data_IF_772947348868
#
_entry.id   IF_772947348868
#
_cell.length_a   1.000
_cell.length_b   1.000
_cell.length_c   1.000
_cell.angle_alpha   90.00
_cell.angle_beta   90.00
_cell.angle_gamma   90.00
#
_symmetry.space_group_name_H-M   'P 1'
#
loop_
_entity.id
_entity.type
_entity.pdbx_description
1 polymer ?
#
# COMPACT_ATOMS: atom_id res chain seq x y z
N UNK A 1 1.50 -17.32 61.49
CA UNK A 1 1.28 -16.29 61.22
C UNK A 1 1.32 -15.17 59.85
N UNK A 2 0.16 -15.21 59.58
CA UNK A 2 -0.92 -13.69 59.77
C UNK A 2 -0.83 -12.77 59.15
N UNK A 3 -1.11 -11.88 58.52
CA UNK A 3 -1.58 -10.70 57.86
C UNK A 3 -1.34 -11.09 56.30
N UNK A 4 -2.29 -10.94 55.86
CA UNK A 4 -3.92 -10.40 55.34
C UNK A 4 -3.52 -8.71 55.45
N UNK A 5 -3.25 -8.45 54.31
CA UNK A 5 -4.12 -7.23 53.77
C UNK A 5 -4.81 -7.14 52.28
N UNK A 6 -6.34 -6.83 52.48
CA UNK A 6 -6.87 -6.75 51.05
C UNK A 6 -8.02 -4.99 51.09
N UNK A 7 -7.95 -4.70 50.44
CA UNK A 7 -9.06 -3.67 50.09
C UNK A 7 -9.30 -3.36 48.92
N UNK A 8 -10.52 -4.15 48.15
CA UNK A 8 -12.10 -3.20 48.75
C UNK A 8 -11.88 -1.53 48.14
N UNK A 9 -12.84 -0.97 47.77
CA UNK A 9 -14.50 -1.04 47.30
C UNK A 9 -14.83 -0.12 45.90
N UNK A 10 -15.35 -0.06 45.26
CA UNK A 10 -16.55 0.19 45.49
C UNK A 10 -17.12 1.43 45.58
N UNK A 11 -17.49 2.49 44.64
CA UNK A 11 -18.54 3.51 44.60
C UNK A 11 -18.42 4.20 42.91
N UNK A 12 -19.76 3.83 42.37
CA UNK A 12 -21.04 3.55 42.69
C UNK A 12 -22.29 3.47 41.93
N UNK A 13 -23.11 2.67 41.93
CA UNK A 13 -24.50 2.95 41.71
C UNK A 13 -25.36 3.35 42.61
N UNK A 14 -26.29 4.72 42.37
CA UNK A 14 -27.60 4.44 42.83
C UNK A 14 -28.10 6.14 42.72
N UNK A 15 -29.30 5.95 42.69
CA UNK A 15 -30.21 6.92 42.40
C UNK A 15 -30.77 7.48 41.46
N UNK A 16 -31.63 7.21 40.15
CA UNK A 16 -32.79 6.88 40.65
C UNK A 16 -33.82 8.53 41.39
N UNK A 17 -34.11 9.09 40.26
CA UNK A 17 -35.15 10.14 39.89
C UNK A 17 -35.43 10.89 38.85
N UNK A 18 -36.59 9.85 38.37
CA UNK A 18 -38.27 10.12 38.04
C UNK A 18 -38.36 11.85 38.70
N UNK A 19 -38.01 12.46 37.39
CA UNK A 19 -39.04 13.56 36.63
C UNK A 19 -39.94 13.40 35.27
N UNK A 20 -40.84 13.40 35.63
CA UNK A 20 -41.77 12.94 34.92
C UNK A 20 -42.38 14.48 33.82
N UNK A 21 -42.62 14.17 32.23
CA UNK A 21 -42.84 15.49 31.45
C UNK A 21 -42.51 16.69 31.43
N UNK A 22 -42.58 17.21 30.44
CA UNK A 22 -43.84 17.59 29.52
C UNK A 22 -43.48 17.47 27.74
N UNK A 23 -44.32 18.08 27.11
CA UNK A 23 -45.11 17.87 25.94
C UNK A 23 -44.20 19.32 24.84
N UNK A 24 -44.43 19.29 23.55
CA UNK A 24 -44.57 20.29 22.74
C UNK A 24 -43.10 21.06 22.07
N UNK A 25 -42.92 21.38 21.21
CA UNK A 25 -43.64 21.41 20.03
C UNK A 25 -42.60 21.57 18.55
N UNK A 26 -43.08 20.88 17.68
CA UNK A 26 -43.10 21.52 15.92
C UNK A 26 -41.74 21.97 15.73
N UNK A 27 -40.97 20.94 14.77
CA UNK A 27 -40.55 21.75 13.30
C UNK A 27 -39.91 22.77 13.09
N UNK A 28 -39.08 22.88 12.46
CA UNK A 28 -38.05 23.43 11.55
C UNK A 28 -36.89 22.71 10.68
N UNK A 29 -36.99 22.30 9.91
CA UNK A 29 -36.50 21.45 8.84
C UNK A 29 -35.67 22.99 8.14
N UNK A 30 -34.54 23.40 8.03
CA UNK A 30 -33.84 24.27 7.25
C UNK A 30 -34.49 24.20 5.81
N UNK A 31 -35.57 24.68 5.28
CA UNK A 31 -36.09 24.69 3.62
C UNK A 31 -34.95 24.03 2.81
N UNK A 32 -35.03 23.26 2.09
CA UNK A 32 -33.67 23.43 0.88
C UNK A 32 -33.91 24.80 0.49
N UNK A 33 -32.49 25.08 0.27
CA UNK A 33 -32.75 26.44 -0.54
C UNK A 33 -33.23 26.10 -2.45
N UNK A 34 -34.11 26.77 -2.94
CA UNK A 34 -34.29 26.21 -4.02
C UNK A 34 -33.04 26.73 -5.32
N UNK A 35 -32.21 25.27 -5.62
CA UNK A 35 -31.80 26.17 -6.26
C UNK A 35 -32.44 27.28 -7.46
N UNK A 36 -31.56 27.87 -8.43
CA UNK A 36 -31.92 28.80 -9.25
C UNK A 36 -32.08 27.78 -10.56
N UNK A 37 -33.23 27.14 -11.02
CA UNK A 37 -33.59 26.60 -12.12
C UNK A 37 -33.13 28.05 -13.43
N UNK A 38 -31.91 28.06 -13.54
CA UNK A 38 -31.66 29.35 -14.63
C UNK A 38 -31.76 28.02 -15.96
N UNK A 39 -33.03 28.31 -16.45
CA UNK A 39 -33.41 27.86 -17.88
C UNK A 39 -33.26 28.72 -18.75
N UNK A 40 -32.20 28.73 -18.76
CA UNK A 40 -31.31 30.33 -19.90
C UNK A 40 -30.34 29.28 -21.56
N UNK A 41 -31.60 28.79 -22.06
CA UNK A 41 -31.08 28.53 -23.23
C UNK A 41 -29.86 29.24 -23.84
N UNK A 42 -28.43 28.58 -23.44
CA UNK A 42 -27.32 29.63 -24.21
C UNK A 42 -27.33 28.80 -25.53
N UNK A 43 -27.30 29.51 -26.46
CA UNK A 43 -26.63 28.88 -27.73
C UNK A 43 -25.12 27.88 -27.83
N UNK A 44 -25.36 26.98 -27.66
CA UNK A 44 -23.71 26.00 -27.73
C UNK A 44 -23.02 26.50 -28.40
N UNK A 45 -21.83 26.72 -27.76
CA UNK A 45 -20.50 27.41 -28.65
C UNK A 45 -20.31 26.28 -29.79
N UNK A 46 -19.99 26.34 -31.01
CA UNK A 46 -18.96 25.93 -31.49
C UNK A 46 -18.62 24.74 -31.52
N UNK A 47 -18.53 23.94 -31.92
CA UNK A 47 -17.38 22.35 -31.71
C UNK A 47 -15.97 23.37 -32.04
N UNK A 48 -15.19 23.81 -30.68
CA UNK A 48 -13.93 23.69 -31.04
C UNK A 48 -13.60 22.34 -31.01
N UNK A 49 -12.65 22.10 -33.11
CA UNK A 49 -12.42 21.10 -32.88
C UNK A 49 -10.91 21.03 -31.91
N UNK A 50 -10.98 20.51 -31.20
CA UNK A 50 -9.33 20.28 -30.06
C UNK A 50 -8.73 20.15 -31.25
N UNK A 51 -7.77 20.84 -30.64
CA UNK A 51 -6.37 20.71 -30.92
C UNK A 51 -5.56 19.21 -31.41
N UNK A 52 -5.31 18.61 -31.92
CA UNK A 52 -4.52 17.46 -31.86
C UNK A 52 -3.39 17.20 -31.20
N UNK A 53 -3.98 16.54 -30.35
CA UNK A 53 -2.73 16.31 -28.83
C UNK A 53 -2.03 15.79 -29.49
N UNK A 54 -0.87 16.26 -29.96
CA UNK A 54 0.14 15.54 -30.46
C UNK A 54 1.35 15.17 -29.02
N UNK A 55 0.25 15.05 -27.74
CA UNK A 55 1.12 14.40 -26.57
C UNK A 55 1.12 12.77 -27.01
N UNK A 56 2.42 12.52 -27.27
CA UNK A 56 2.94 11.14 -27.81
C UNK A 56 2.23 10.20 -26.53
N UNK A 57 1.26 9.01 -26.74
CA UNK A 57 0.91 8.07 -26.16
C UNK A 57 2.45 7.55 -25.47
N UNK A 58 2.52 7.24 -24.53
CA UNK A 58 3.50 6.85 -23.78
C UNK A 58 4.07 5.94 -24.95
N UNK A 59 5.53 6.38 -24.53
CA UNK A 59 6.28 6.20 -25.82
C UNK A 59 6.86 4.51 -25.65
N UNK A 60 7.09 3.96 -26.76
CA UNK A 60 7.41 2.42 -26.70
C UNK A 60 8.42 2.39 -25.98
N UNK A 61 8.04 1.24 -25.44
CA UNK A 61 8.90 0.74 -23.91
C UNK A 61 10.27 0.25 -24.77
N UNK A 62 11.66 1.36 -24.37
CA UNK A 62 12.80 0.86 -25.28
C UNK A 62 13.05 -0.28 -24.42
N UNK A 63 13.71 -1.09 -24.87
CA UNK A 63 14.56 -2.46 -24.64
C UNK A 63 15.73 -1.44 -23.94
N UNK A 64 15.51 -2.44 -22.69
CA UNK A 64 16.68 -2.05 -21.41
C UNK A 64 17.54 -3.08 -21.77
N UNK A 65 18.96 -3.09 -22.45
CA UNK A 65 19.66 -4.03 -22.34
C UNK A 65 19.85 -4.47 -20.96
N UNK A 66 20.06 -6.05 -20.74
CA UNK A 66 20.93 -6.55 -19.91
C UNK A 66 19.94 -6.54 -18.35
N UNK A 67 18.58 -5.86 -18.63
CA UNK A 67 17.31 -5.82 -17.45
C UNK A 67 17.69 -6.89 -16.69
N UNK A 68 18.07 -7.19 -15.45
CA UNK A 68 17.48 -8.31 -14.62
C UNK A 68 16.53 -8.15 -13.39
N UNK A 69 15.62 -8.90 -13.72
CA UNK A 69 13.98 -8.82 -12.91
C UNK A 69 14.37 -9.28 -11.51
N UNK A 70 13.38 -8.26 -11.08
CA UNK A 70 13.16 -8.58 -9.63
C UNK A 70 12.49 -9.48 -9.31
N UNK A 71 13.41 -10.96 -8.66
CA UNK A 71 12.21 -11.94 -8.29
C UNK A 71 12.96 -12.45 -7.41
N UNK A 72 11.47 -13.16 -6.54
CA UNK A 72 12.18 -13.77 -5.39
C UNK A 72 11.97 -15.04 -5.57
N UNK A 73 12.98 -15.80 -4.87
CA UNK A 73 13.28 -17.30 -5.14
C UNK A 73 12.32 -18.03 -4.57
N UNK A 74 11.43 -18.87 -5.42
CA UNK A 74 9.96 -19.85 -4.77
C UNK A 74 10.47 -21.23 -4.64
N UNK A 75 9.84 -21.99 -3.62
CA UNK A 75 8.92 -21.30 -2.52
C UNK A 75 9.65 -20.92 -1.40
N UNK A 76 8.46 -19.84 -0.96
CA UNK A 76 8.88 -19.53 0.22
C UNK A 76 8.47 -20.09 1.37
N UNK A 77 9.16 -20.22 2.54
CA UNK A 77 8.29 -21.55 3.74
C UNK A 77 8.15 -20.58 5.13
N UNK A 78 7.11 -20.93 5.65
CA UNK A 78 6.78 -20.44 6.94
C UNK A 78 7.84 -20.74 8.11
N UNK A 79 8.37 -19.80 8.43
CA UNK A 79 9.69 -19.38 9.60
C UNK A 79 11.17 -19.03 8.45
N UNK A 80 10.78 -18.89 7.65
CA UNK A 80 11.96 -18.77 7.22
C UNK A 80 12.77 -17.40 7.37
N UNK A 81 14.19 -17.19 7.60
CA UNK A 81 14.34 -15.60 7.96
C UNK A 81 15.06 -15.40 7.32
N UNK A 82 15.14 -16.13 6.15
CA UNK A 82 15.91 -15.43 4.97
C UNK A 82 15.48 -15.73 3.34
N UNK A 83 15.63 -14.22 2.82
CA UNK A 83 15.31 -14.65 1.54
C UNK A 83 16.02 -13.98 0.27
N UNK A 84 15.85 -15.02 -0.62
CA UNK A 84 16.85 -14.77 -1.53
C UNK A 84 16.27 -14.05 -2.90
N UNK A 85 16.68 -13.94 -3.78
CA UNK A 85 16.06 -13.73 -5.21
C UNK A 85 17.31 -13.02 -6.14
N UNK A 86 16.94 -12.20 -7.55
CA UNK A 86 17.76 -11.78 -8.12
C UNK A 86 17.00 -10.14 -8.07
N UNK A 87 17.62 -9.53 -8.58
CA UNK A 87 17.82 -7.99 -8.82
C UNK A 87 18.48 -7.34 -9.64
N UNK A 88 18.85 -5.91 -10.14
CA UNK A 88 19.82 -5.29 -10.43
C UNK A 88 20.83 -4.55 -9.35
N UNK A 89 22.17 -5.48 -9.48
CA UNK A 89 23.09 -5.05 -9.03
C UNK A 89 23.03 -3.66 -8.17
N UNK A 90 23.53 -3.72 -7.21
CA UNK A 90 23.77 -2.19 -6.21
C UNK A 90 22.21 -1.72 -5.78
N UNK A 91 20.66 -2.03 -5.86
CA UNK A 91 20.30 -1.51 -5.79
C UNK A 91 19.82 -1.47 -4.14
N UNK A 92 19.54 -1.15 -3.81
CA UNK A 92 18.79 -1.75 -1.96
C UNK A 92 17.45 -1.98 -2.27
N UNK A 93 17.07 -3.04 -1.61
CA UNK A 93 15.31 -3.49 -1.77
C UNK A 93 14.93 -3.89 -0.12
N UNK A 94 14.00 -3.04 -0.40
CA UNK A 94 12.68 -3.86 0.78
C UNK A 94 12.15 -4.87 0.55
N UNK A 95 12.41 -5.90 1.90
CA UNK A 95 11.20 -7.06 2.15
C UNK A 95 9.99 -6.50 3.20
N UNK A 96 9.06 -6.40 2.36
CA UNK A 96 7.54 -5.94 3.28
C UNK A 96 6.22 -6.92 3.61
N UNK A 97 6.06 -7.13 4.61
CA UNK A 97 4.30 -8.22 4.53
C UNK A 97 3.69 -7.12 3.52
N UNK A 98 3.01 -7.52 2.55
CA UNK A 98 2.07 -7.13 1.73
C UNK A 98 0.53 -6.90 2.68
N UNK A 99 0.72 -7.99 3.23
CA UNK A 99 -0.74 -8.00 3.44
C UNK A 99 -1.31 -7.18 4.63
N UNK A 100 0.21 -7.24 5.59
CA UNK A 100 -0.16 -6.01 6.68
C UNK A 100 0.85 -4.80 6.11
N UNK A 101 -0.34 -4.40 5.03
CA UNK A 101 -0.45 -3.31 4.95
C UNK A 101 1.00 -2.38 4.44
N UNK A 102 2.22 -3.40 3.75
CA UNK A 102 3.62 -2.74 3.72
C UNK A 102 4.35 -2.87 5.04
N UNK A 103 4.09 -3.79 6.33
CA UNK A 103 5.10 -3.71 7.27
C UNK A 103 6.53 -4.29 6.59
N UNK A 104 7.56 -3.51 7.33
CA UNK A 104 9.24 -3.65 7.02
C UNK A 104 9.17 -5.02 7.39
N UNK A 105 10.07 -6.04 6.83
CA UNK A 105 10.75 -7.87 7.26
C UNK A 105 12.26 -7.58 7.47
N UNK A 106 12.74 -6.58 6.53
CA UNK A 106 14.30 -7.07 6.52
C UNK A 106 14.22 -5.70 5.40
N UNK A 107 15.77 -5.23 4.89
CA UNK A 107 16.91 -4.73 4.15
C UNK A 107 17.57 -5.28 4.14
N UNK A 108 18.51 -5.17 2.11
CA UNK A 108 19.58 -5.38 2.22
C UNK A 108 20.04 -4.72 0.19
N UNK A 109 21.33 -4.62 0.03
CA UNK A 109 21.94 -4.45 -0.85
C UNK A 109 21.79 -5.46 -2.06
N UNK A 110 21.67 -5.22 -3.44
CA UNK A 110 22.00 -6.48 -4.23
C UNK A 110 23.08 -6.86 -4.87
N UNK A 111 23.59 -7.45 -4.64
CA UNK A 111 25.24 -8.12 -5.02
C UNK A 111 25.17 -7.78 -6.59
N UNK A 112 27.08 -7.61 -6.55
CA UNK A 112 27.39 -7.43 -8.47
C UNK A 112 26.74 -8.63 -9.11
N UNK A 113 26.69 -10.21 -8.30
CA UNK A 113 26.48 -11.09 -9.38
C UNK A 113 24.41 -10.67 -9.43
N UNK A 114 24.18 -9.92 -9.48
CA UNK A 114 23.02 -9.50 -9.26
C UNK A 114 21.87 -10.62 -8.13
N UNK A 115 22.29 -10.91 -7.33
CA UNK A 115 21.37 -11.92 -6.60
C UNK A 115 21.79 -11.25 -5.05
N UNK A 116 20.27 -11.22 -4.35
CA UNK A 116 20.41 -10.94 -3.11
C UNK A 116 19.76 -12.01 -2.08
N UNK A 117 20.75 -11.80 -0.61
CA UNK A 117 20.09 -12.54 0.20
C UNK A 117 20.16 -11.73 1.80
N UNK A 118 18.94 -11.79 2.08
CA UNK A 118 17.91 -10.40 2.95
C UNK A 118 17.44 -11.40 4.17
N UNK A 119 18.19 -11.03 5.56
CA UNK A 119 17.57 -11.12 6.63
C UNK A 119 16.43 -10.65 6.98
N UNK A 120 15.62 -11.53 7.20
CA UNK A 120 13.96 -11.09 7.73
C UNK A 120 13.94 -11.54 8.75
N UNK A 121 12.66 -11.35 9.79
CA UNK A 121 11.72 -11.54 11.02
C UNK A 121 11.07 -12.78 10.22
N UNK A 122 11.52 -13.92 10.96
CA UNK A 122 10.25 -15.04 10.38
C UNK A 122 9.12 -14.82 10.00
N UNK A 123 9.16 -15.44 9.07
CA UNK A 123 7.62 -15.33 8.10
C UNK A 123 6.68 -16.15 8.61
N UNK A 124 5.48 -15.60 8.82
CA UNK A 124 4.36 -16.03 9.28
C UNK A 124 3.97 -16.65 7.62
N UNK A 125 3.01 -17.98 8.34
CA UNK A 125 2.33 -19.01 6.57
C UNK A 125 1.34 -17.99 6.25
N UNK A 126 1.08 -18.08 4.99
CA UNK A 126 0.06 -17.00 4.19
C UNK A 126 0.15 -15.90 4.15
N UNK A 127 1.32 -14.96 4.63
CA UNK A 127 1.44 -13.57 4.57
C UNK A 127 2.07 -13.55 3.01
N UNK A 128 1.15 -12.45 2.77
CA UNK A 128 2.59 -12.03 0.53
C UNK A 128 3.18 -11.32 0.98
N UNK A 129 4.54 -11.60 0.77
CA UNK A 129 5.88 -10.39 0.78
C UNK A 129 6.05 -9.76 -0.39
N UNK A 130 6.20 -8.48 -0.13
CA UNK A 130 6.84 -7.94 -2.21
C UNK A 130 8.32 -7.52 -1.55
N UNK A 131 8.83 -7.27 -2.90
CA UNK A 131 10.03 -6.61 -3.02
C UNK A 131 9.67 -4.92 -3.75
N UNK A 132 10.42 -3.94 -2.79
CA UNK A 132 10.23 -2.75 -3.11
C UNK A 132 11.82 -1.95 -3.15
N UNK A 133 12.11 -0.93 -3.93
CA UNK A 133 13.06 -0.20 -4.25
C UNK A 133 12.91 0.34 -3.20
N UNK A 134 14.35 0.41 -1.76
CA UNK A 134 14.10 1.10 -0.62
C UNK A 134 15.17 2.90 -1.55
N UNK A 135 16.56 2.32 -2.39
CA UNK A 135 17.29 3.08 -2.35
C UNK A 135 18.20 2.62 -3.98
N UNK A 136 18.33 3.44 -5.15
CA UNK A 136 18.62 3.35 -5.83
C UNK A 136 20.36 2.86 -6.42
N UNK A 137 20.68 3.09 -5.00
CA UNK A 137 22.26 2.63 -5.22
C UNK A 137 22.97 3.06 -5.85
N UNK A 138 24.34 2.17 -6.39
CA UNK A 138 25.05 2.12 -7.05
C UNK A 138 24.35 1.32 -8.74
N UNK A 139 23.11 1.66 -8.98
CA UNK A 139 22.79 0.95 -9.74
C UNK A 139 23.05 1.15 -11.85
N UNK A 140 23.00 2.31 -11.26
CA UNK A 140 23.43 2.99 -12.46
C UNK A 140 21.69 3.39 -13.27
N UNK A 141 20.65 2.86 -12.46
CA UNK A 141 19.56 3.14 -13.69
C UNK A 141 18.51 4.17 -12.61
N UNK A 142 17.63 4.93 -13.52
CA UNK A 142 17.34 5.99 -13.12
C UNK A 142 16.18 5.18 -12.14
N UNK A 143 14.98 5.58 -11.18
CA UNK A 143 13.91 5.20 -10.91
C UNK A 143 12.54 4.63 -12.28
N UNK A 144 12.47 5.60 -12.86
CA UNK A 144 11.43 5.32 -13.55
C UNK A 144 12.22 3.85 -14.63
N UNK A 145 13.21 3.61 -14.91
CA UNK A 145 13.45 2.12 -15.82
C UNK A 145 13.17 1.23 -14.86
N UNK A 146 12.89 1.31 -13.70
CA UNK A 146 12.77 -0.13 -13.01
C UNK A 146 11.01 -0.12 -13.46
N UNK A 147 10.44 0.21 -14.13
CA UNK A 147 8.68 0.54 -14.36
C UNK A 147 8.43 -0.32 -15.55
N UNK A 148 10.16 -0.64 -16.21
CA UNK A 148 9.70 -1.18 -17.53
C UNK A 148 9.58 -2.51 -17.25
N UNK A 149 8.53 -3.79 -18.25
CA UNK A 149 8.17 -4.37 -17.70
C UNK A 149 9.53 -5.29 -17.85
N UNK A 150 10.53 -5.33 -18.41
CA UNK A 150 11.89 -5.87 -18.31
C UNK A 150 12.16 -6.33 -16.90
N UNK A 151 11.94 -5.49 -16.01
CA UNK A 151 12.68 -5.35 -14.45
C UNK A 151 11.74 -5.83 -13.82
N UNK A 152 10.32 -6.20 -14.27
CA UNK A 152 9.40 -6.54 -13.35
C UNK A 152 9.16 -8.22 -13.00
N UNK A 153 8.99 -8.59 -12.09
CA UNK A 153 8.82 -9.88 -11.54
C UNK A 153 8.04 -9.95 -12.07
N UNK A 154 7.55 -11.87 -11.67
CA UNK A 154 6.18 -12.45 -12.33
C UNK A 154 5.12 -12.44 -11.35
N UNK A 155 5.22 -11.74 -10.22
CA UNK A 155 3.85 -11.50 -9.95
C UNK A 155 3.91 -10.15 -9.12
N UNK A 156 4.57 -9.24 -10.01
CA UNK A 156 4.34 -7.88 -9.66
C UNK A 156 3.15 -7.63 -9.81
N UNK A 157 2.68 -6.53 -9.15
CA UNK A 157 1.52 -6.10 -8.64
C UNK A 157 1.42 -4.63 -7.93
N UNK A 158 0.46 -3.73 -8.46
CA UNK A 158 -0.04 -2.66 -7.54
C UNK A 158 -1.03 -3.02 -6.46
N UNK A 159 -1.04 -3.07 -5.12
CA UNK A 159 -1.67 -3.08 -3.95
C UNK A 159 -2.39 -1.61 -3.85
N UNK A 160 -3.81 -1.43 -4.25
CA UNK A 160 -4.46 -0.19 -3.59
C UNK A 160 -3.82 0.64 -1.99
N UNK A 161 -3.85 1.59 -1.79
CA UNK A 161 -3.69 2.15 -0.71
C UNK A 161 -2.41 1.39 -0.04
N UNK A 162 -1.86 0.54 -0.28
CA UNK A 162 -0.71 -0.36 -0.23
C UNK A 162 0.62 -0.08 -0.62
N UNK A 163 0.56 -0.12 -1.64
CA UNK A 163 1.75 0.20 -2.88
C UNK A 163 2.30 -0.93 -3.75
N UNK A 164 2.85 -0.15 -5.19
CA UNK A 164 3.61 -1.36 -5.90
C UNK A 164 4.56 -1.89 -5.55
N UNK A 165 4.73 -2.84 -5.77
CA UNK A 165 5.44 -4.19 -5.95
C UNK A 165 5.98 -4.94 -7.26
N UNK A 166 7.52 -4.49 -6.81
CA UNK A 166 8.34 -5.28 -8.17
C UNK A 166 7.81 -6.76 -8.41
N UNK A 167 7.96 -7.24 -7.53
CA UNK A 167 7.54 -8.87 -7.17
C UNK A 167 7.08 -9.20 -5.70
N UNK A 168 6.18 -10.18 -5.94
CA UNK A 168 5.38 -10.96 -4.96
C UNK A 168 5.69 -12.37 -5.05
N UNK A 169 5.39 -12.70 -3.20
CA UNK A 169 5.15 -14.10 -3.16
C UNK A 169 3.89 -14.62 -1.77
N UNK A 170 3.26 -15.40 -1.95
CA UNK A 170 2.67 -16.11 -0.69
C UNK A 170 3.82 -17.38 -0.51
N UNK A 171 3.71 -16.72 0.91
CA UNK A 171 4.58 -17.87 1.97
C UNK A 171 3.50 -18.89 2.35
N UNK A 172 4.66 -19.95 2.14
CA UNK A 172 3.58 -21.78 2.13
C UNK A 172 3.98 -21.86 3.29
N UNK A 173 2.83 -22.88 3.88
CA UNK A 173 2.61 -23.35 4.65
C UNK A 173 4.25 -24.45 5.65
#
# INVERSE_FOLDING_TARGET
MHKHLQCNNLLGHLFCSLCILIVTACSMAPSPTPLPESSTSEPYPPLLTAPASNVAYPGLKTPIPNAVRFELDRPIKAGATLVTGSAPAGVVINIVNVTLMGEWLGNGVVGDDNRFSINVTPLLAKIRIGLEIADIGSSGYAVEDFFNDAFLGPESRNFPQVGYYLDTALVEP
#
